data_IF_652263632875
#
_entry.id   IF_652263632875
#
_cell.length_a   1.000
_cell.length_b   1.000
_cell.length_c   1.000
_cell.angle_alpha   90.00
_cell.angle_beta   90.00
_cell.angle_gamma   90.00
#
_symmetry.space_group_name_H-M   'P 1'
#
loop_
_entity.id
_entity.type
_entity.pdbx_description
1 polymer ?
#
# COMPACT_ATOMS: atom_id res chain seq x y z
N UNK A 1 14.63 15.37 5.02
CA UNK A 1 13.37 15.21 5.20
C UNK A 1 12.92 14.23 6.65
N UNK A 2 13.09 13.00 6.36
CA UNK A 2 12.96 12.20 7.53
C UNK A 2 13.82 11.92 8.68
N UNK A 3 15.33 12.22 7.87
CA UNK A 3 16.69 12.42 8.86
C UNK A 3 16.19 13.74 9.77
N UNK A 4 16.01 14.89 9.02
CA UNK A 4 15.41 16.10 10.23
C UNK A 4 14.42 15.74 10.68
N UNK A 5 13.27 15.06 11.10
CA UNK A 5 12.61 14.08 11.91
C UNK A 5 13.19 13.56 12.95
N UNK A 6 14.31 12.70 12.48
CA UNK A 6 14.40 11.15 13.34
C UNK A 6 15.25 11.84 14.37
N UNK A 7 15.24 11.94 15.68
CA UNK A 7 16.63 11.93 16.34
C UNK A 7 18.16 11.12 15.68
N UNK A 8 18.75 11.32 14.26
CA UNK A 8 19.69 10.84 13.94
C UNK A 8 20.48 10.57 14.39
N UNK A 9 20.92 11.19 15.32
CA UNK A 9 22.64 11.49 16.04
C UNK A 9 22.86 9.90 17.20
N UNK A 10 21.17 9.68 17.68
CA UNK A 10 21.29 8.47 18.20
C UNK A 10 21.33 7.40 17.51
N UNK A 11 22.31 6.19 18.35
CA UNK A 11 22.34 4.77 17.73
C UNK A 11 20.60 4.27 17.83
N UNK A 12 19.24 4.74 18.22
CA UNK A 12 18.49 4.08 17.48
C UNK A 12 17.74 5.09 16.15
N UNK A 13 17.75 6.24 16.53
CA UNK A 13 17.51 7.11 15.36
C UNK A 13 18.63 6.64 14.13
N UNK A 14 20.22 6.14 14.53
CA UNK A 14 20.94 5.71 12.87
C UNK A 14 20.13 4.56 12.80
N UNK A 15 20.01 3.54 13.19
CA UNK A 15 19.48 2.26 13.15
C UNK A 15 17.98 2.20 12.26
N UNK A 16 17.36 3.54 12.70
CA UNK A 16 16.08 3.87 12.26
C UNK A 16 15.42 3.96 11.00
N UNK A 17 16.97 5.03 9.93
CA UNK A 17 17.56 5.75 8.80
C UNK A 17 17.75 3.91 8.14
N UNK A 18 18.75 3.41 8.78
CA UNK A 18 18.77 2.23 8.18
C UNK A 18 17.93 1.23 7.68
N UNK A 19 16.61 1.23 8.36
CA UNK A 19 15.67 0.10 7.62
C UNK A 19 14.88 1.39 6.75
N UNK A 20 15.10 2.52 6.29
CA UNK A 20 14.46 3.37 5.52
C UNK A 20 14.23 3.05 4.26
N UNK A 21 13.78 2.61 3.54
CA UNK A 21 13.76 2.16 2.06
C UNK A 21 12.69 3.66 1.24
N UNK A 22 13.66 4.44 0.52
CA UNK A 22 12.55 5.64 -0.17
C UNK A 22 12.95 5.13 -2.08
N UNK A 23 11.75 5.82 -2.67
CA UNK A 23 11.54 5.14 -4.35
C UNK A 23 10.77 6.15 -4.46
N UNK A 24 11.30 6.18 -5.75
CA UNK A 24 10.21 7.06 -6.79
C UNK A 24 9.24 6.73 -7.21
N UNK A 25 7.94 6.75 -7.56
CA UNK A 25 7.05 6.39 -7.22
C UNK A 25 6.22 5.34 -6.34
N UNK A 26 5.80 3.96 -6.87
CA UNK A 26 5.43 2.85 -6.37
C UNK A 26 6.61 1.90 -7.46
N UNK A 27 7.30 1.44 -7.20
CA UNK A 27 8.30 0.14 -7.98
C UNK A 27 7.53 -1.27 -7.29
N UNK A 28 7.74 -2.63 -7.82
CA UNK A 28 7.64 -3.65 -7.76
C UNK A 28 8.57 -3.74 -6.79
N UNK A 29 8.15 -5.08 -5.85
CA UNK A 29 7.09 -5.55 -5.20
C UNK A 29 6.25 -4.87 -4.86
N UNK A 30 5.99 -3.49 -3.63
CA UNK A 30 5.45 -2.56 -3.25
C UNK A 30 3.80 -2.21 -3.86
N UNK A 31 4.03 -1.96 -5.30
CA UNK A 31 2.52 -2.07 -5.93
C UNK A 31 1.68 -2.87 -5.09
N UNK A 32 2.11 -4.41 -5.13
CA UNK A 32 0.93 -5.20 -4.44
C UNK A 32 0.90 -5.68 -2.98
N UNK A 33 1.69 -5.12 -2.22
CA UNK A 33 1.71 -5.17 -1.01
C UNK A 33 0.30 -4.16 -0.22
N UNK A 34 0.02 -5.06 0.52
CA UNK A 34 -1.08 -4.13 1.50
C UNK A 34 -0.20 -2.68 2.13
N UNK A 35 -1.16 -1.34 1.74
CA UNK A 35 -0.42 -0.57 2.63
C UNK A 35 -1.59 -0.13 4.07
N UNK A 36 -0.40 0.38 5.22
CA UNK A 36 -1.05 0.37 5.93
C UNK A 36 -1.01 1.77 6.60
N UNK A 37 -2.32 2.30 7.18
CA UNK A 37 -1.84 3.61 7.90
C UNK A 37 -2.22 3.85 8.98
N UNK A 38 -0.87 4.72 9.68
CA UNK A 38 -0.89 5.56 10.74
C UNK A 38 -1.59 6.62 11.19
N UNK A 39 -2.66 6.08 12.19
CA UNK A 39 -3.72 7.25 12.13
C UNK A 39 -2.71 8.63 12.27
N UNK A 40 -2.25 8.56 13.51
CA UNK A 40 -1.46 9.82 14.21
C UNK A 40 -0.69 10.23 13.45
N UNK A 41 -0.57 10.22 12.45
CA UNK A 41 0.24 10.69 11.20
C UNK A 41 -0.17 11.39 9.52
N UNK A 42 -1.68 11.07 10.01
CA UNK A 42 -2.97 11.60 8.69
C UNK A 42 -2.55 13.05 8.83
N UNK A 43 -2.41 14.05 8.26
CA UNK A 43 -2.62 15.06 7.70
C UNK A 43 -3.90 15.60 8.25
N UNK A 44 -5.17 14.81 8.18
CA UNK A 44 -6.31 15.54 8.39
C UNK A 44 -6.75 15.13 9.84
N UNK A 45 -6.46 14.25 10.58
CA UNK A 45 -6.03 13.99 12.27
C UNK A 45 -4.94 15.26 12.74
N UNK A 46 -4.20 15.94 11.82
CA UNK A 46 -2.95 16.44 13.10
C UNK A 46 -2.77 17.75 12.26
N UNK A 47 -3.10 18.05 11.54
CA UNK A 47 -3.28 19.66 11.18
C UNK A 47 -4.43 20.43 11.10
N UNK A 48 -4.71 21.66 11.94
CA UNK A 48 -5.68 22.29 11.79
C UNK A 48 -6.14 22.61 10.23
N UNK A 49 -7.51 22.70 10.13
CA UNK A 49 -8.05 22.72 9.39
C UNK A 49 -7.61 24.04 8.65
N UNK A 50 -7.67 24.30 7.28
CA UNK A 50 -6.99 25.73 6.51
C UNK A 50 -5.41 25.81 6.78
N UNK A 51 -4.43 24.43 7.45
CA UNK A 51 -3.54 25.01 7.34
C UNK A 51 -2.72 24.58 5.78
N UNK A 52 -2.16 25.49 5.04
CA UNK A 52 -1.46 24.78 4.04
C UNK A 52 -0.25 24.14 4.52
N UNK A 53 -0.17 22.82 2.95
CA UNK A 53 1.07 21.94 3.41
C UNK A 53 1.70 22.03 2.00
N UNK A 54 3.00 21.17 1.88
CA UNK A 54 3.51 20.84 0.84
C UNK A 54 4.02 19.50 0.73
N UNK A 55 3.82 18.83 -0.35
CA UNK A 55 4.03 17.54 -0.91
C UNK A 55 5.81 17.67 -0.97
N UNK A 56 6.19 16.15 -0.91
CA UNK A 56 8.23 16.12 -0.93
C UNK A 56 7.73 16.44 -2.47
N UNK A 57 6.74 15.76 -3.31
CA UNK A 57 7.61 15.87 -5.19
C UNK A 57 7.53 17.24 -4.95
N UNK A 58 6.51 18.34 -4.51
CA UNK A 58 6.81 19.43 -5.23
C UNK A 58 8.00 20.29 -4.55
N UNK A 59 8.51 20.15 -3.15
CA UNK A 59 9.74 19.95 -2.34
C UNK A 59 11.02 20.14 -3.77
N UNK A 60 10.93 18.42 -4.07
CA UNK A 60 11.92 18.45 -4.60
C UNK A 60 11.81 18.63 -6.05
N UNK A 61 10.77 18.97 -6.97
CA UNK A 61 10.58 19.97 -7.51
C UNK A 61 11.15 21.32 -7.50
N UNK A 62 11.05 21.56 -6.77
CA UNK A 62 11.37 23.45 -6.04
C UNK A 62 13.22 23.64 -6.11
N UNK A 63 13.30 22.42 -5.42
CA UNK A 63 15.03 22.39 -5.51
C UNK A 63 15.58 21.60 -6.35
N UNK A 64 15.36 21.29 -7.70
CA UNK A 64 16.29 21.24 -8.82
C UNK A 64 16.09 19.39 -9.03
N UNK A 65 15.23 18.73 -8.57
CA UNK A 65 14.96 17.15 -9.53
C UNK A 65 13.80 17.12 -10.69
N UNK A 66 14.66 16.89 -11.42
CA UNK A 66 13.99 16.70 -12.53
C UNK A 66 12.74 15.90 -13.69
N UNK A 67 13.33 14.60 -12.50
CA UNK A 67 12.47 13.93 -13.13
C UNK A 67 11.22 13.61 -12.87
N UNK A 68 10.19 14.47 -12.59
CA UNK A 68 8.64 14.30 -12.02
C UNK A 68 8.21 13.83 -12.90
N UNK A 69 8.18 14.49 -14.16
CA UNK A 69 7.49 14.24 -15.48
C UNK A 69 7.08 12.76 -15.90
N UNK A 70 8.71 12.13 -15.36
CA UNK A 70 8.95 10.90 -16.05
C UNK A 70 8.19 9.90 -15.12
N UNK A 71 8.72 10.49 -13.64
CA UNK A 71 7.44 9.49 -12.58
C UNK A 71 5.75 9.48 -12.78
N UNK A 72 5.59 10.88 -13.30
CA UNK A 72 3.91 11.12 -13.31
C UNK A 72 3.87 9.99 -14.60
N UNK A 73 3.74 9.99 -15.43
CA UNK A 73 3.82 9.28 -16.81
C UNK A 73 4.42 7.62 -16.35
N UNK A 74 5.13 7.30 -15.49
CA UNK A 74 5.20 6.31 -15.44
C UNK A 74 4.33 5.84 -14.07
N UNK A 75 4.00 6.35 -13.09
CA UNK A 75 2.75 6.13 -12.31
C UNK A 75 1.61 6.32 -12.90
N UNK A 76 1.25 6.68 -13.94
CA UNK A 76 -0.08 6.87 -14.69
C UNK A 76 -0.42 5.75 -15.00
N UNK A 77 0.78 4.57 -15.74
CA UNK A 77 0.66 3.46 -16.24
C UNK A 77 0.56 2.33 -15.72
N UNK A 78 1.52 2.23 -14.15
CA UNK A 78 1.02 1.40 -13.15
C UNK A 78 -0.25 1.14 -12.24
N UNK A 79 -0.96 2.36 -12.02
CA UNK A 79 -2.31 3.03 -12.09
C UNK A 79 -3.62 2.07 -12.49
N UNK A 80 -3.09 2.12 -13.91
CA UNK A 80 -4.05 1.31 -14.78
C UNK A 80 -3.80 -0.06 -15.08
N UNK A 81 -2.47 -0.26 -14.81
CA UNK A 81 -1.89 -2.06 -14.36
C UNK A 81 -2.53 -2.28 -12.89
N UNK A 82 -2.83 -1.68 -12.20
CA UNK A 82 -3.31 -2.25 -10.97
C UNK A 82 -4.84 -1.87 -10.79
N UNK A 83 -5.48 -1.24 -11.73
CA UNK A 83 -6.64 -1.53 -11.81
C UNK A 83 -7.33 -2.92 -12.43
N UNK A 84 -6.94 -2.56 -13.76
CA UNK A 84 -6.96 -4.26 -14.15
C UNK A 84 -6.21 -5.30 -13.24
N UNK A 85 -5.54 -5.58 -12.70
CA UNK A 85 -5.48 -6.27 -11.31
C UNK A 85 -6.28 -6.30 -10.27
N UNK A 86 -6.81 -5.65 -9.84
CA UNK A 86 -7.75 -5.00 -8.70
C UNK A 86 -8.82 -5.77 -9.55
N UNK A 87 -9.47 -5.76 -10.32
CA UNK A 87 -10.69 -6.37 -11.38
C UNK A 87 -11.02 -7.97 -11.19
N UNK A 88 -9.65 -8.24 -11.77
CA UNK A 88 -9.38 -9.88 -11.70
C UNK A 88 -9.96 -10.22 -10.40
N UNK A 89 -8.94 -10.00 -9.55
CA UNK A 89 -9.00 -10.51 -7.88
C UNK A 89 -10.26 -10.50 -7.46
N UNK A 90 -11.07 -9.46 -7.69
CA UNK A 90 -12.51 -9.19 -7.20
C UNK A 90 -13.41 -9.44 -7.85
N UNK A 91 -13.33 -10.04 -8.92
CA UNK A 91 -13.89 -11.02 -10.31
C UNK A 91 -13.65 -12.73 -9.51
N UNK A 92 -12.81 -12.68 -9.69
CA UNK A 92 -12.15 -14.35 -9.03
C UNK A 92 -12.95 -14.60 -7.61
N UNK A 93 -12.79 -13.57 -6.37
CA UNK A 93 -13.19 -13.43 -5.13
C UNK A 93 -14.78 -14.12 -5.74
N UNK A 94 -15.62 -13.24 -6.19
CA UNK A 94 -16.73 -13.44 -6.65
C UNK A 94 -16.81 -14.55 -6.81
N UNK A 95 -16.05 -15.36 -8.41
CA UNK A 95 -16.66 -16.68 -8.82
C UNK A 95 -16.16 -17.74 -7.83
N UNK A 96 -15.41 -17.78 -6.92
CA UNK A 96 -15.22 -18.72 -5.96
C UNK A 96 -16.50 -18.99 -4.64
N UNK A 97 -16.92 -17.32 -4.36
CA UNK A 97 -18.47 -17.73 -3.29
C UNK A 97 -19.15 -17.91 -3.81
N UNK A 98 -19.28 -17.26 -5.56
CA UNK A 98 -20.81 -18.09 -5.99
C UNK A 98 -20.72 -20.10 -6.03
N UNK A 99 -19.63 -20.11 -6.22
CA UNK A 99 -19.14 -21.77 -6.67
C UNK A 99 -19.33 -22.11 -5.48
N UNK A 100 -18.74 -21.60 -4.47
CA UNK A 100 -19.09 -22.29 -2.54
C UNK A 100 -20.07 -22.66 -2.50
N UNK A 101 -21.15 -21.40 -2.88
CA UNK A 101 -22.66 -21.37 -1.93
C UNK A 101 -23.16 -22.36 -3.48
N UNK A 102 -22.57 -22.38 -4.67
CA UNK A 102 -23.60 -23.51 -5.66
C UNK A 102 -23.04 -25.23 -4.85
N UNK A 103 -22.08 -25.41 -4.66
CA UNK A 103 -21.60 -26.38 -4.33
C UNK A 103 -21.81 -27.11 -2.66
N UNK A 104 -22.25 -25.94 -1.81
CA UNK A 104 -22.28 -26.10 -0.92
C UNK A 104 -23.29 -27.48 0.04
N UNK A 105 -24.07 -28.12 -0.71
CA UNK A 105 -24.32 -29.25 -0.56
C UNK A 105 -23.99 -30.69 -0.50
N UNK A 106 -23.19 -30.58 -1.66
CA UNK A 106 -21.56 -31.83 -2.05
C UNK A 106 -20.47 -31.10 -0.81
N UNK A 107 -20.37 -29.98 -0.57
CA UNK A 107 -19.41 -29.84 0.51
C UNK A 107 -19.62 -30.31 1.92
N UNK A 108 -20.55 -29.95 2.12
CA UNK A 108 -21.61 -30.14 3.81
C UNK A 108 -20.57 -31.26 4.35
N UNK A 109 -21.04 -32.93 3.64
CA UNK A 109 -20.33 -34.10 3.96
C UNK A 109 -18.87 -33.82 4.20
N UNK A 110 -17.96 -33.09 3.58
CA UNK A 110 -16.91 -33.38 3.48
C UNK A 110 -16.06 -32.74 4.57
N UNK A 111 -16.86 -31.47 4.77
CA UNK A 111 -16.64 -30.14 5.83
C UNK A 111 -16.88 -31.13 7.14
N UNK A 112 -17.84 -31.75 7.54
CA UNK A 112 -17.98 -32.37 8.65
C UNK A 112 -17.04 -33.90 8.65
N UNK A 113 -16.76 -33.82 7.82
CA UNK A 113 -15.05 -35.07 8.08
C UNK A 113 -14.06 -34.10 8.31
N UNK A 114 -13.85 -33.21 7.74
CA UNK A 114 -12.79 -32.43 7.92
C UNK A 114 -12.70 -31.56 9.82
N UNK A 115 -13.81 -31.34 10.06
CA UNK A 115 -13.74 -31.14 11.50
C UNK A 115 -13.52 -31.66 12.32
N UNK A 116 -13.50 -33.12 12.43
CA UNK A 116 -12.94 -33.99 13.28
C UNK A 116 -11.54 -34.02 13.34
N UNK A 117 -10.89 -33.83 12.31
CA UNK A 117 -9.39 -33.30 11.99
C UNK A 117 -8.99 -32.09 12.17
N UNK A 118 -10.35 -30.91 13.06
CA UNK A 118 -9.77 -29.99 13.43
C UNK A 118 -9.64 -28.77 12.21
N UNK A 119 -10.19 -28.82 11.39
CA UNK A 119 -10.02 -27.66 9.99
C UNK A 119 -11.15 -27.37 9.85
#
# INVERSE_FOLDING_TARGET
AVRGMVPHKTARGAAALQRLKVYEGMPPPYDRKKKFVVPDALRVLRLKPGRKYATLKRISSEVGWKYQEIVDKLEAKRVVKQQAFHERKMANIKRRAAAATAAASELEPINKQLEQYGY
#
